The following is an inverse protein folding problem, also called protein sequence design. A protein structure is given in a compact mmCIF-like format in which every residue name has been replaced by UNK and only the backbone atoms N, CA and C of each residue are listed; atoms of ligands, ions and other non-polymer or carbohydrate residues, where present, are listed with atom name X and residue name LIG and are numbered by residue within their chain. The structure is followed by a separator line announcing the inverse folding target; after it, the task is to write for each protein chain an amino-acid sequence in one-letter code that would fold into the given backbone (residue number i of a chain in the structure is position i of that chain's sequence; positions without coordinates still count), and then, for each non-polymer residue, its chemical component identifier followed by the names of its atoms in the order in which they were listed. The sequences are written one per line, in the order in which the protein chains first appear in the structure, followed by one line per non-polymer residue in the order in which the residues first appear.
data_IF_269170682889
#
_entry.id   IF_269170682889
#
_cell.length_a   1.000
_cell.length_b   1.000
_cell.length_c   1.000
_cell.angle_alpha   90.00
_cell.angle_beta   90.00
_cell.angle_gamma   90.00
#
_symmetry.space_group_name_H-M   'P 1'
#
loop_
_entity.id
_entity.type
_entity.pdbx_description
1 polymer ?
#
# COMPACT_ATOMS: atom_id res chain seq x y z
N UNK A 1 27.63 1.96 2.00
CA UNK A 1 26.87 2.40 3.22
C UNK A 1 25.35 2.51 2.71
N UNK A 2 25.68 3.69 2.02
CA UNK A 2 24.24 4.15 1.34
C UNK A 2 23.08 2.77 0.49
N UNK A 3 24.03 2.05 -0.35
CA UNK A 3 23.20 0.74 -1.02
C UNK A 3 22.52 -0.35 0.39
N UNK A 4 23.32 -0.61 1.82
CA UNK A 4 22.99 -0.55 3.11
C UNK A 4 21.39 -0.09 3.56
N UNK A 5 22.01 0.92 3.43
CA UNK A 5 20.29 1.74 4.01
C UNK A 5 19.33 1.19 2.77
N UNK A 6 19.34 1.73 1.92
CA UNK A 6 18.68 1.69 0.66
C UNK A 6 17.88 0.29 0.94
N UNK A 7 19.06 -1.33 0.81
CA UNK A 7 18.24 -2.25 1.29
C UNK A 7 16.92 -2.57 2.51
N UNK A 8 18.01 -1.53 3.56
CA UNK A 8 16.94 -1.94 4.93
C UNK A 8 15.92 -0.99 4.63
N UNK A 9 15.67 0.26 4.08
CA UNK A 9 14.78 1.08 3.90
C UNK A 9 13.60 0.47 2.88
N UNK A 10 14.49 -0.36 1.70
CA UNK A 10 13.06 -1.14 1.22
C UNK A 10 12.37 -1.90 1.99
N UNK A 11 13.15 -2.84 2.71
CA UNK A 11 12.80 -4.05 3.46
C UNK A 11 11.61 -3.43 4.47
N UNK A 12 11.91 -2.46 5.32
CA UNK A 12 11.26 -1.71 6.35
C UNK A 12 9.87 -1.28 5.94
N UNK A 13 10.12 -0.61 4.70
CA UNK A 13 8.82 -0.47 4.30
C UNK A 13 7.75 -1.23 3.70
N UNK A 14 8.12 -2.33 3.10
CA UNK A 14 7.35 -3.71 2.78
C UNK A 14 6.88 -4.03 3.89
N UNK A 15 7.72 -4.60 4.97
CA UNK A 15 7.46 -5.28 6.07
C UNK A 15 5.97 -4.62 6.78
N UNK A 16 6.21 -3.02 7.10
CA UNK A 16 4.89 -2.03 7.46
C UNK A 16 4.19 -2.11 6.25
N UNK A 17 3.92 -2.02 5.16
CA UNK A 17 2.96 -2.02 4.11
C UNK A 17 2.30 -3.70 4.21
N UNK A 18 2.77 -4.29 4.34
CA UNK A 18 2.23 -5.48 4.26
C UNK A 18 1.45 -6.27 5.43
N UNK A 19 1.84 -5.58 6.72
CA UNK A 19 1.68 -5.88 7.94
C UNK A 19 0.01 -4.83 8.57
N UNK A 20 0.56 -3.62 7.43
CA UNK A 20 -0.98 -2.55 7.69
C UNK A 20 -1.76 -3.30 6.69
N UNK A 21 -3.24 -3.10 7.03
CA UNK A 21 -4.27 -3.86 6.71
C UNK A 21 -5.18 -3.12 5.62
N UNK A 22 -3.81 -2.61 4.46
CA UNK A 22 -4.39 -1.54 3.30
C UNK A 22 -4.86 -2.77 2.02
N UNK A 23 -4.41 -3.78 2.00
CA UNK A 23 -5.06 -4.94 1.09
C UNK A 23 -7.08 -5.76 1.53
N UNK A 24 -7.03 -5.23 2.83
CA UNK A 24 -8.28 -5.32 2.59
C UNK A 24 -8.87 -4.78 3.03
N UNK A 25 -8.20 -2.98 3.19
CA UNK A 25 -8.93 -1.86 2.66
C UNK A 25 -9.75 -1.57 1.46
N UNK A 26 -8.25 -2.16 0.18
CA UNK A 26 -8.59 -1.88 -0.98
C UNK A 26 -9.72 -2.96 -1.45
N UNK A 27 -9.73 -3.83 -1.27
CA UNK A 27 -10.73 -4.84 -1.24
C UNK A 27 -12.16 -4.29 -1.07
N UNK A 28 -12.37 -3.78 0.09
CA UNK A 28 -13.61 -3.08 1.23
C UNK A 28 -14.22 -2.20 0.01
N UNK A 29 -13.45 -1.15 -0.97
CA UNK A 29 -13.45 -0.03 -2.06
C UNK A 29 -14.11 -1.01 -2.83
N UNK A 30 -13.36 -2.28 -3.43
CA UNK A 30 -13.55 -2.58 -4.57
C UNK A 30 -15.08 -3.36 -4.93
N UNK A 31 -15.66 -4.01 -3.39
CA UNK A 31 -16.44 -4.54 -2.91
C UNK A 31 -17.95 -3.77 -2.94
N UNK A 32 -17.50 -2.62 -2.62
CA UNK A 32 -18.70 -1.13 -2.19
C UNK A 32 -18.50 -0.45 -4.11
N UNK A 33 -17.48 -0.92 -4.62
CA UNK A 33 -17.60 -0.59 -6.81
C UNK A 33 -18.66 -1.50 -7.06
N UNK A 34 -18.63 -2.82 -6.43
CA UNK A 34 -19.28 -3.46 -7.50
C UNK A 34 -20.66 -3.69 -6.99
N UNK A 35 -21.08 -3.14 -5.85
CA UNK A 35 -22.25 -2.82 -5.59
C UNK A 35 -22.98 -1.99 -5.21
N UNK A 36 -22.16 -0.82 -6.18
CA UNK A 36 -23.04 0.34 -6.65
C UNK A 36 -23.17 0.70 -7.51
N UNK A 37 -22.50 -0.41 -8.70
CA UNK A 37 -22.44 -0.45 -9.73
C UNK A 37 -23.50 -1.79 -10.00
N UNK A 38 -24.13 -2.37 -9.53
CA UNK A 38 -25.20 -3.40 -9.66
C UNK A 38 -26.17 -2.82 -9.07
N UNK A 39 -26.22 -2.14 -7.81
CA UNK A 39 -27.65 -0.78 -8.09
C UNK A 39 -27.97 0.08 -9.33
N UNK A 40 -26.76 0.69 -9.54
CA UNK A 40 -26.86 0.82 -11.25
C UNK A 40 -27.56 0.81 -11.82
N UNK A 41 -27.39 -0.50 -12.24
CA UNK A 41 -27.67 -1.24 -13.41
C UNK A 41 -29.43 -2.38 -12.87
N UNK A 42 -29.70 -2.05 -11.81
CA UNK A 42 -30.78 -2.42 -11.58
C UNK A 42 -32.32 -1.67 -12.28
N UNK A 43 -32.93 -1.96 -13.03
CA UNK A 43 -34.51 -1.28 -13.73
C UNK A 43 -35.67 -1.55 -12.59
N UNK A 44 -35.61 -2.02 -11.31
CA UNK A 44 -36.38 -1.93 -10.39
C UNK A 44 -36.27 -1.18 -9.51
N UNK A 45 -35.56 -0.09 -9.86
CA UNK A 45 -35.06 1.00 -8.37
C UNK A 45 -35.66 2.49 -8.88
N UNK A 46 -36.07 3.31 -8.05
CA UNK A 46 -36.48 4.91 -8.96
C UNK A 46 -35.36 5.33 -8.95
N UNK A 47 -35.23 6.65 -9.83
CA UNK A 47 -34.12 7.25 -10.25
C UNK A 47 -33.67 7.90 -9.07
N UNK A 48 -35.06 8.57 -8.35
CA UNK A 48 -34.35 9.51 -7.08
C UNK A 48 -33.93 8.54 -5.63
N UNK A 49 -33.98 7.09 -5.16
CA UNK A 49 -33.60 6.54 -4.64
C UNK A 49 -31.88 5.89 -4.82
N UNK A 50 -31.59 6.23 -6.54
CA UNK A 50 -30.23 6.04 -7.06
C UNK A 50 -29.49 7.04 -6.65
N UNK A 51 -30.30 8.39 -6.55
CA UNK A 51 -29.24 9.42 -6.52
C UNK A 51 -28.88 9.73 -5.07
N UNK A 52 -29.85 9.40 -4.04
CA UNK A 52 -29.70 9.07 -2.23
C UNK A 52 -28.13 7.97 -2.29
N UNK A 53 -28.71 6.88 -2.80
CA UNK A 53 -27.82 5.68 -2.27
C UNK A 53 -26.15 5.72 -3.49
N UNK A 54 -26.46 6.33 -4.53
CA UNK A 54 -24.87 7.13 -4.93
C UNK A 54 -24.20 7.90 -4.42
N UNK A 55 -24.92 8.73 -3.78
CA UNK A 55 -23.99 9.35 -2.47
C UNK A 55 -23.92 9.18 -1.38
N UNK A 56 -24.35 7.91 -1.35
CA UNK A 56 -24.27 7.38 0.36
C UNK A 56 -22.86 6.20 -0.06
N UNK A 57 -23.20 5.84 -1.32
CA UNK A 57 -21.67 4.91 -1.71
C UNK A 57 -20.51 5.68 -2.37
N UNK A 58 -20.21 6.76 -2.45
CA UNK A 58 -19.39 7.78 -2.69
C UNK A 58 -18.91 8.23 -1.55
N UNK A 59 -19.42 8.80 -0.56
CA UNK A 59 -18.66 9.05 0.67
C UNK A 59 -18.83 8.17 1.57
N UNK A 60 -18.84 6.87 1.23
CA UNK A 60 -18.30 5.41 2.10
C UNK A 60 -16.96 5.28 1.61
N UNK A 61 -17.07 5.01 0.14
CA UNK A 61 -15.69 4.96 -0.88
C UNK A 61 -14.16 6.47 -0.08
N UNK A 62 -15.04 7.68 -0.50
CA UNK A 62 -14.18 8.82 0.36
C UNK A 62 -13.57 8.35 1.40
N UNK A 63 -14.49 7.86 2.09
CA UNK A 63 -13.84 7.80 3.87
C UNK A 63 -13.28 6.68 3.81
N UNK A 64 -13.00 5.63 2.88
CA UNK A 64 -11.68 4.42 2.86
C UNK A 64 -10.83 4.78 2.40
N UNK A 65 -11.16 5.56 1.33
CA UNK A 65 -9.76 6.46 0.62
C UNK A 65 -9.21 6.96 1.52
N UNK A 66 -9.60 8.23 2.16
CA UNK A 66 -9.18 8.44 3.25
C UNK A 66 -8.39 7.55 4.25
N UNK A 67 -8.96 6.90 4.54
CA UNK A 67 -8.38 5.72 5.44
C UNK A 67 -6.92 4.91 4.75
N UNK A 68 -7.07 4.58 3.57
CA UNK A 68 -5.71 4.08 2.54
C UNK A 68 -4.79 5.36 2.73
N UNK A 69 -4.66 6.28 2.43
CA UNK A 69 -4.52 7.07 2.18
C UNK A 69 -3.09 7.53 3.83
N UNK A 70 -4.25 7.70 4.64
CA UNK A 70 -3.34 7.66 6.14
C UNK A 70 -2.63 6.26 6.64
N UNK A 71 -2.79 5.21 6.06
CA UNK A 71 -2.05 4.00 6.34
C UNK A 71 -1.41 3.97 5.11
N UNK A 72 -0.93 4.63 4.18
CA UNK A 72 -0.39 4.84 3.38
C UNK A 72 1.06 5.36 3.68
N UNK A 73 0.31 6.71 4.16
CA UNK A 73 1.54 7.77 4.80
C UNK A 73 2.27 7.07 5.95
N UNK A 74 1.40 5.98 7.27
CA UNK A 74 1.66 5.55 8.20
C UNK A 74 2.60 4.88 7.95
N UNK A 75 2.89 4.23 6.82
CA UNK A 75 3.84 3.28 6.19
C UNK A 75 5.07 3.84 5.74
N UNK A 76 4.79 4.69 5.16
CA UNK A 76 6.04 5.95 4.81
C UNK A 76 6.89 6.76 5.74
N UNK A 77 6.01 6.39 6.30
CA UNK A 77 6.77 7.89 8.01
C UNK A 77 7.98 7.25 8.61
N UNK A 78 8.13 5.53 8.59
CA UNK A 78 9.55 5.37 9.66
C UNK A 78 10.46 5.61 8.30
N UNK A 79 10.25 4.79 7.73
CA UNK A 79 10.98 4.77 6.26
C UNK A 79 11.55 6.45 5.73
N UNK A 80 11.04 6.99 5.58
CA UNK A 80 11.08 8.47 5.30
C UNK A 80 12.08 8.80 6.54
N UNK A 81 11.72 8.92 8.19
CA UNK A 81 12.87 8.93 8.90
C UNK A 81 13.97 8.57 8.95
N UNK A 82 14.43 7.18 7.97
CA UNK A 82 15.40 6.37 8.43
C UNK A 82 16.52 6.78 7.33
N UNK A 83 15.53 7.44 5.85
CA UNK A 83 16.65 8.08 5.11
C UNK A 83 16.68 8.96 5.17
N UNK A 84 15.85 10.47 6.12
CA UNK A 84 16.51 11.71 6.91
C UNK A 84 17.35 11.67 7.61
N UNK A 85 17.71 10.50 8.36
CA UNK A 85 18.29 10.44 9.62
C UNK A 85 19.85 9.87 8.63
N UNK A 86 19.92 9.26 7.78
CA UNK A 86 20.76 8.56 6.72
C UNK A 86 21.45 9.73 5.99
N UNK A 87 20.60 10.50 5.72
CA UNK A 87 21.35 11.88 4.82
C UNK A 87 21.69 12.64 5.83
N UNK A 88 21.64 12.96 7.12
CA UNK A 88 22.19 13.61 7.74
C UNK A 88 23.50 13.43 8.38
N UNK A 89 24.09 12.32 7.71
CA UNK A 89 25.30 11.47 7.96
C UNK A 89 26.09 11.63 6.59
N UNK A 90 25.90 12.75 5.77
CA UNK A 90 26.27 13.62 4.96
C UNK A 90 26.08 12.68 3.43
N UNK A 91 25.30 11.13 3.72
CA UNK A 91 25.27 10.15 2.29
C UNK A 91 23.69 11.16 1.52
N UNK A 92 24.18 10.97 -0.16
CA UNK A 92 23.06 11.45 -0.33
C UNK A 92 22.29 10.40 -1.24
N UNK A 93 21.39 10.07 -0.03
CA UNK A 93 20.48 8.95 0.44
C UNK A 93 19.33 9.27 -0.88
N UNK A 94 18.62 10.68 -1.14
CA UNK A 94 17.69 10.81 -1.75
C UNK A 94 18.09 10.90 -3.03
N UNK A 95 19.08 11.79 -3.65
CA UNK A 95 19.60 11.39 -5.38
C UNK A 95 19.80 10.10 -5.79
N UNK A 96 20.22 9.19 -4.98
CA UNK A 96 20.33 7.71 -4.76
C UNK A 96 19.43 6.87 -4.64
N UNK A 97 17.82 7.39 -4.28
CA UNK A 97 17.07 6.64 -4.38
C UNK A 97 16.28 7.15 -5.77
N UNK A 98 16.61 8.09 -6.23
CA UNK A 98 15.67 8.62 -7.44
C UNK A 98 16.42 8.33 -8.62
N UNK A 99 17.56 8.15 -8.54
CA UNK A 99 18.65 7.78 -9.65
C UNK A 99 18.05 5.86 -9.92
N UNK A 100 18.37 5.91 -11.34
CA UNK A 100 18.11 4.54 -12.41
C UNK A 100 18.46 3.09 -11.46
N UNK A 101 19.69 3.57 -10.79
CA UNK A 101 20.59 2.48 -10.31
C UNK A 101 20.01 2.31 -8.42
N UNK A 102 19.58 3.14 -7.94
CA UNK A 102 18.85 3.01 -7.20
C UNK A 102 17.43 2.40 -7.00
N UNK A 103 16.93 2.70 -8.25
CA UNK A 103 15.24 2.10 -8.16
C UNK A 103 15.40 0.70 -9.13
N UNK A 104 16.33 0.09 -9.39
CA UNK A 104 16.56 -0.89 -9.73
C UNK A 104 17.09 -1.59 -8.87
N UNK A 105 17.68 -1.55 -7.65
CA UNK A 105 18.61 -2.35 -6.63
C UNK A 105 16.72 -2.07 -5.23
N UNK A 106 16.22 -1.54 -5.60
CA UNK A 106 15.05 -1.22 -4.89
C UNK A 106 13.85 -2.03 -5.31
N UNK A 107 13.79 -2.09 -6.42
CA UNK A 107 12.69 -2.89 -7.31
C UNK A 107 13.36 -4.30 -7.16
N UNK A 108 14.54 -4.73 -7.59
CA UNK A 108 15.34 -6.03 -7.17
C UNK A 108 15.11 -6.86 -5.83
N UNK A 109 15.72 -6.16 -4.86
CA UNK A 109 15.28 -6.23 -3.37
C UNK A 109 14.19 -6.01 -3.08
N UNK A 110 13.33 -5.29 -3.75
CA UNK A 110 11.52 -6.05 -2.98
C UNK A 110 11.58 -6.95 -3.82
N UNK A 111 11.60 -7.29 -4.79
CA UNK A 111 10.93 -8.30 -5.45
C UNK A 111 11.27 -9.62 -4.47
N UNK A 112 12.66 -10.06 -4.52
CA UNK A 112 13.11 -10.85 -3.68
C UNK A 112 12.77 -10.75 -2.13
N UNK A 113 12.59 -10.25 -1.62
CA UNK A 113 12.03 -10.16 0.17
C UNK A 113 10.96 -10.38 0.07
N UNK A 114 9.55 -9.90 -1.17
CA UNK A 114 8.53 -10.01 -1.33
C UNK A 114 7.85 -11.56 -1.50
N UNK A 115 8.99 -12.58 -2.46
CA UNK A 115 9.14 -13.65 -2.50
C UNK A 115 9.20 -14.58 -1.67
N UNK A 116 10.68 -13.94 -0.74
CA UNK A 116 10.88 -15.07 0.52
C UNK A 116 10.31 -14.81 1.54
N UNK A 117 9.67 -13.50 2.03
CA UNK A 117 8.61 -13.95 2.76
C UNK A 117 7.17 -14.67 2.70
N UNK A 118 6.89 -14.91 1.35
CA UNK A 118 6.39 -15.38 0.92
C UNK A 118 5.94 -16.86 1.29
N UNK A 119 7.23 -17.36 0.67
CA UNK A 119 8.07 -18.91 0.83
C UNK A 119 7.77 -18.95 2.05
N UNK A 120 8.11 -18.36 3.02
CA UNK A 120 8.36 -18.24 4.89
C UNK A 120 7.15 -18.36 5.27
N UNK A 121 6.05 -17.49 4.59
CA UNK A 121 4.77 -17.60 5.29
C UNK A 121 4.00 -18.41 4.71
N UNK A 122 4.26 -19.38 3.33
CA UNK A 122 3.65 -20.74 3.36
C UNK A 122 4.37 -21.81 3.71
N UNK A 123 4.98 -21.84 4.11
CA UNK A 123 5.96 -23.35 4.84
C UNK A 123 5.59 -22.75 6.00
N UNK A 124 4.84 -22.03 7.02
CA UNK A 124 4.31 -22.92 7.86
C UNK A 124 3.13 -23.00 8.26
N UNK A 125 2.00 -23.02 7.08
CA UNK A 125 1.09 -23.72 6.94
C UNK A 125 1.13 -25.12 6.54
N UNK A 126 2.02 -25.46 6.06
CA UNK A 126 2.42 -27.03 5.37
C UNK A 126 3.57 -27.94 6.57
N UNK A 127 3.30 -27.25 7.09
CA UNK A 127 3.95 -28.19 8.32
C UNK A 127 3.20 -28.57 9.92
N UNK A 128 2.00 -29.59 8.93
CA UNK A 128 1.30 -30.17 10.40
C UNK A 128 0.89 -31.28 9.77
#
# INVERSE_FOLDING_TARGET
MIWVTLTLGTVVWIELFVRLPLIGRVRAIAKLGAKATAVFSSRRISDHWKERVLLAYATRMARLSIVILFLLVASSLPTAALFTLAGATGLPVWETLISSAGLLVACGVGVVYTVLRFFVTNNEYTGH
#
